data_IF_476778937071
#
_entry.id   IF_476778937071
#
_cell.length_a   1.000
_cell.length_b   1.000
_cell.length_c   1.000
_cell.angle_alpha   90.00
_cell.angle_beta   90.00
_cell.angle_gamma   90.00
#
_symmetry.space_group_name_H-M   'P 1'
#
loop_
_entity.id
_entity.type
_entity.pdbx_description
1 polymer ?
#
# COMPACT_ATOMS: atom_id res chain seq x y z
N UNK A 1 -4.60 -1.54 -18.56
CA UNK A 1 -5.28 -0.25 -17.69
C UNK A 1 -6.21 -0.28 -18.03
N UNK A 2 -7.30 -0.71 -17.05
CA UNK A 2 -8.89 -1.15 -17.99
C UNK A 2 -10.40 -0.12 -17.52
N UNK A 3 -10.12 1.13 -16.98
CA UNK A 3 -10.79 1.84 -16.59
C UNK A 3 -10.74 2.99 -16.26
N UNK A 4 -10.33 3.69 -16.79
CA UNK A 4 -9.57 5.42 -17.60
C UNK A 4 -9.08 5.64 -15.31
N UNK A 5 -9.04 4.84 -14.98
CA UNK A 5 -8.00 5.66 -13.57
C UNK A 5 -6.72 5.40 -13.52
N UNK A 6 -6.03 7.01 -13.06
CA UNK A 6 -4.56 6.70 -13.32
C UNK A 6 -4.08 6.24 -12.37
N UNK A 7 -3.17 5.56 -12.66
CA UNK A 7 -2.16 4.72 -11.77
C UNK A 7 -0.94 5.99 -11.43
N UNK A 8 -0.76 6.45 -10.07
CA UNK A 8 0.98 6.39 -9.93
C UNK A 8 1.53 5.82 -8.83
N UNK A 9 2.54 5.41 -9.38
CA UNK A 9 3.46 4.55 -8.51
C UNK A 9 4.37 5.13 -7.73
N UNK A 10 4.41 5.29 -6.89
CA UNK A 10 5.05 5.86 -5.41
C UNK A 10 6.26 4.61 -4.91
N UNK A 11 7.18 4.86 -5.57
CA UNK A 11 8.57 4.61 -5.54
C UNK A 11 9.42 4.39 -4.22
N UNK A 12 9.89 3.90 -3.53
CA UNK A 12 11.09 3.91 -2.00
C UNK A 12 11.81 4.66 -2.87
N UNK A 13 12.57 5.32 -2.14
CA UNK A 13 13.62 6.36 -2.25
C UNK A 13 14.85 5.91 -1.24
N UNK A 14 15.58 4.92 -2.13
CA UNK A 14 16.41 4.14 -1.64
C UNK A 14 17.30 4.31 -0.62
N UNK A 15 17.78 6.33 -1.08
CA UNK A 15 18.92 6.70 -0.55
C UNK A 15 18.22 6.71 1.10
N UNK A 16 16.98 6.54 1.66
CA UNK A 16 16.79 6.57 2.68
C UNK A 16 16.50 5.62 3.51
N UNK A 17 17.06 3.88 3.03
CA UNK A 17 17.31 3.25 3.48
C UNK A 17 16.05 2.51 4.53
N UNK A 18 16.25 2.23 5.37
CA UNK A 18 15.07 1.93 6.58
C UNK A 18 13.74 2.34 6.72
N UNK A 19 13.51 3.89 6.72
CA UNK A 19 13.07 4.97 6.69
C UNK A 19 11.67 5.29 5.44
N UNK A 20 12.71 4.62 4.37
CA UNK A 20 12.23 4.82 2.51
C UNK A 20 10.62 4.86 2.66
N UNK A 21 10.14 4.06 3.40
CA UNK A 21 8.67 3.18 3.49
C UNK A 21 7.95 3.76 4.29
N UNK A 22 8.54 4.35 5.40
CA UNK A 22 7.27 5.43 6.16
C UNK A 22 7.33 6.63 5.35
N UNK A 23 8.47 7.26 4.50
CA UNK A 23 8.81 8.99 3.79
C UNK A 23 7.84 8.37 3.00
N UNK A 24 7.67 7.68 2.01
CA UNK A 24 6.53 7.48 1.05
C UNK A 24 5.34 7.53 1.16
N UNK A 25 4.86 7.13 2.64
CA UNK A 25 3.49 7.03 3.49
C UNK A 25 2.82 8.83 3.71
N UNK A 26 4.20 9.47 4.48
CA UNK A 26 4.07 10.89 4.21
C UNK A 26 3.64 11.54 3.23
N UNK A 27 4.07 11.31 1.85
CA UNK A 27 3.99 11.76 0.50
C UNK A 27 2.44 11.30 0.18
N UNK A 28 1.94 9.60 0.10
CA UNK A 28 0.69 9.45 -0.24
C UNK A 28 -0.49 10.42 0.65
N UNK A 29 -0.19 11.08 2.01
CA UNK A 29 -0.51 11.53 2.42
C UNK A 29 -1.06 13.07 1.82
N UNK A 30 0.37 13.12 1.42
CA UNK A 30 0.28 14.66 0.67
C UNK A 30 -0.28 15.25 -0.23
N UNK A 31 -0.66 13.62 -1.09
CA UNK A 31 -1.89 14.29 -2.09
C UNK A 31 -3.20 14.58 -1.45
N UNK A 32 -3.57 14.29 -0.26
CA UNK A 32 -4.64 15.14 0.50
C UNK A 32 -5.95 14.21 -0.08
N UNK A 33 -5.57 12.80 -0.04
CA UNK A 33 -7.02 12.00 -0.42
C UNK A 33 -8.04 12.44 0.16
N UNK A 34 -9.37 12.14 -0.05
CA UNK A 34 -10.63 11.99 0.26
C UNK A 34 -10.88 11.00 1.10
N UNK A 35 -10.71 9.84 1.06
CA UNK A 35 -11.21 8.54 1.36
C UNK A 35 -9.89 7.54 1.23
N UNK A 36 -9.38 6.38 1.68
CA UNK A 36 -8.76 5.56 1.68
C UNK A 36 -8.83 4.01 1.86
N UNK A 37 -8.44 2.99 1.05
CA UNK A 37 -8.79 1.77 1.66
C UNK A 37 -7.46 1.48 1.39
N UNK A 38 -6.95 0.61 2.21
CA UNK A 38 -5.35 -0.32 2.53
C UNK A 38 -5.87 -1.75 2.97
N UNK A 39 -4.63 -2.70 2.55
CA UNK A 39 -5.11 -4.02 3.52
C UNK A 39 -4.23 -3.73 4.41
N UNK A 40 -4.44 -4.74 5.41
CA UNK A 40 -4.04 -4.87 7.21
C UNK A 40 -2.90 -5.78 6.08
N UNK A 41 -1.35 -5.68 7.39
CA UNK A 41 -0.52 -6.16 7.37
C UNK A 41 0.63 -5.79 7.75
N UNK A 42 2.24 -5.31 7.12
CA UNK A 42 3.63 -5.08 8.25
C UNK A 42 3.12 -3.54 9.08
N UNK A 43 4.36 -3.38 9.84
CA UNK A 43 4.49 -2.19 10.12
C UNK A 43 3.82 -0.78 9.35
N UNK A 44 4.61 -1.19 8.02
CA UNK A 44 4.40 0.16 7.12
C UNK A 44 3.05 0.11 6.87
N UNK A 45 2.29 -0.50 6.68
CA UNK A 45 0.35 -0.75 6.36
C UNK A 45 -0.31 0.06 7.50
N UNK A 46 0.30 -0.61 8.73
CA UNK A 46 -0.21 0.04 10.22
C UNK A 46 -0.14 1.82 10.40
N UNK A 47 1.41 1.59 10.00
CA UNK A 47 1.61 3.33 10.12
C UNK A 47 0.88 4.09 9.00
N UNK A 48 0.66 3.77 7.61
CA UNK A 48 0.12 4.41 6.80
C UNK A 48 -1.60 4.73 7.49
N UNK A 49 -1.89 3.58 7.61
CA UNK A 49 -3.25 3.64 8.47
C UNK A 49 -3.59 4.45 9.39
N UNK A 50 -2.43 4.54 10.36
CA UNK A 50 -2.77 6.11 11.47
C UNK A 50 -2.37 7.12 10.97
N UNK A 51 -1.68 7.24 10.14
CA UNK A 51 -1.32 8.60 9.52
C UNK A 51 -2.63 8.90 9.18
N UNK A 52 -3.44 8.21 8.44
CA UNK A 52 -4.57 8.60 7.73
C UNK A 52 -5.96 9.24 8.57
N UNK A 53 -6.33 8.17 9.88
CA UNK A 53 -6.96 8.26 10.53
C UNK A 53 -6.54 9.41 11.59
N UNK A 54 -5.32 9.61 11.90
CA UNK A 54 -4.63 10.70 12.60
C UNK A 54 -5.56 12.34 11.69
N UNK A 55 -5.57 11.98 10.41
CA UNK A 55 -5.97 13.09 9.29
C UNK A 55 -7.43 13.01 9.35
N UNK A 56 -8.08 12.26 9.84
CA UNK A 56 -9.95 12.16 9.82
C UNK A 56 -10.06 12.13 8.76
N UNK A 57 -9.83 11.42 8.14
CA UNK A 57 -9.72 10.79 6.21
C UNK A 57 -10.86 9.38 6.65
N UNK A 58 -12.00 9.21 5.64
CA UNK A 58 -12.24 8.28 5.62
C UNK A 58 -11.75 6.80 5.43
N UNK A 59 -11.59 5.75 5.96
CA UNK A 59 -10.19 4.84 5.82
C UNK A 59 -11.25 3.32 5.85
N UNK A 60 -11.43 2.80 5.27
CA UNK A 60 -11.24 1.09 5.20
C UNK A 60 -10.24 0.11 5.00
N UNK A 61 -10.14 -0.41 6.26
CA UNK A 61 -9.10 -1.01 5.82
C UNK A 61 -9.10 -2.95 5.85
N UNK A 62 -8.75 -3.36 4.96
CA UNK A 62 -9.09 -4.88 4.17
C UNK A 62 -7.95 -5.86 5.10
N UNK A 63 -8.97 -6.25 6.35
CA UNK A 63 -8.93 -7.63 6.95
C UNK A 63 -7.99 -8.53 6.32
N UNK A 64 -7.15 -9.29 7.11
CA UNK A 64 -6.14 -10.59 6.57
C UNK A 64 -7.32 -11.35 6.07
N UNK A 65 -7.94 -12.12 6.91
CA UNK A 65 -8.86 -12.91 6.88
C UNK A 65 -9.50 -13.06 5.54
N UNK A 66 -9.79 -11.83 4.59
CA UNK A 66 -10.49 -11.09 3.55
C UNK A 66 -9.73 -11.00 2.58
N UNK A 67 -8.10 -11.36 2.53
CA UNK A 67 -7.38 -10.87 1.71
C UNK A 67 -7.43 -12.38 0.96
N UNK A 68 -7.80 -13.10 -0.15
CA UNK A 68 -7.37 -13.89 -0.84
C UNK A 68 -5.86 -13.73 -1.28
N UNK A 69 -4.92 -14.96 -0.95
CA UNK A 69 -3.70 -15.09 -1.48
C UNK A 69 -4.13 -15.79 -2.99
N UNK A 70 -4.04 -14.76 -4.42
CA UNK A 70 -3.83 -15.21 -5.56
C UNK A 70 -2.54 -15.65 -5.32
N UNK A 71 -1.84 -17.16 -5.06
CA UNK A 71 -0.73 -17.18 -5.96
C UNK A 71 -0.31 -17.16 -7.08
N UNK A 72 0.20 -15.70 -7.27
CA UNK A 72 1.02 -14.78 -8.46
C UNK A 72 2.20 -15.31 -8.37
N UNK A 73 2.69 -16.85 -8.96
CA UNK A 73 3.59 -17.47 -9.25
C UNK A 73 4.44 -18.21 -8.43
N UNK A 74 4.63 -19.25 -8.18
CA UNK A 74 5.54 -20.28 -7.97
C UNK A 74 5.33 -21.20 -9.63
N UNK A 75 5.77 -20.55 -10.51
CA UNK A 75 5.91 -21.05 -11.82
C UNK A 75 7.22 -20.50 -12.15
N UNK A 76 8.17 -21.04 -11.73
CA UNK A 76 9.38 -21.26 -12.47
C UNK A 76 10.22 -22.52 -11.73
N UNK A 77 10.05 -23.64 -12.16
CA UNK A 77 10.56 -24.48 -12.26
C UNK A 77 9.94 -26.18 -12.21
N UNK A 78 9.27 -26.59 -13.34
CA UNK A 78 9.16 -27.81 -14.04
C UNK A 78 8.79 -27.60 -15.36
N UNK A 79 9.78 -27.86 -16.14
CA UNK A 79 10.20 -27.60 -17.23
C UNK A 79 11.54 -28.40 -18.14
N UNK A 80 11.41 -29.65 -18.09
CA UNK A 80 12.81 -30.48 -19.04
C UNK A 80 13.67 -30.34 -18.27
#
# INVERSE_FOLDING_TARGET
ASRGVKVILFRLDRRLGARAAFVRNDRLLGLKPVEAVICEGSGVQMNLAQKLRQAGLPLHVVKIAHQTLRDVGRQTAQGS
#
